data_IF_399797459190
#
_entry.id   IF_399797459190
#
_cell.length_a   1.000
_cell.length_b   1.000
_cell.length_c   1.000
_cell.angle_alpha   90.00
_cell.angle_beta   90.00
_cell.angle_gamma   90.00
#
_symmetry.space_group_name_H-M   'P 1'
#
loop_
_entity.id
_entity.type
_entity.pdbx_description
1 polymer ?
#
# COMPACT_ATOMS: atom_id res chain seq x y z
N UNK A 1 -11.97 8.12 -7.90
CA UNK A 1 -10.53 7.12 -7.68
C UNK A 1 -9.73 7.04 -8.72
N UNK A 2 -10.37 6.70 -10.15
CA UNK A 2 -9.07 7.09 -11.16
C UNK A 2 -8.32 5.61 -11.15
N UNK A 3 -9.17 4.37 -10.53
CA UNK A 3 -9.16 3.13 -10.89
C UNK A 3 -8.92 2.66 -12.44
N UNK A 4 -7.75 2.50 -12.98
CA UNK A 4 -7.71 2.04 -14.37
C UNK A 4 -8.23 0.73 -14.65
N UNK A 5 -9.29 0.82 -15.69
CA UNK A 5 -9.55 -0.51 -16.20
C UNK A 5 -8.28 -1.45 -16.78
N UNK A 6 -8.38 -3.32 -16.33
CA UNK A 6 -7.30 -3.68 -16.61
C UNK A 6 -6.30 -3.87 -15.81
N UNK A 7 -6.16 -2.88 -14.23
CA UNK A 7 -5.28 -3.31 -13.74
C UNK A 7 -6.00 -3.52 -12.12
N UNK A 8 -5.67 -4.64 -11.18
CA UNK A 8 -6.13 -5.39 -10.34
C UNK A 8 -6.34 -3.80 -8.89
N UNK A 9 -6.91 -3.55 -7.85
CA UNK A 9 -6.23 -2.63 -7.27
C UNK A 9 -7.00 -3.36 -6.23
N UNK A 10 -5.14 -3.71 -5.20
CA UNK A 10 -5.46 -3.96 -3.98
C UNK A 10 -5.50 -3.39 -3.05
N UNK A 11 -6.65 -2.55 -1.68
CA UNK A 11 -6.54 -1.85 -0.80
C UNK A 11 -7.36 -2.53 0.23
N UNK A 12 -7.18 -1.17 1.28
CA UNK A 12 -7.77 -1.56 2.60
C UNK A 12 -8.08 -0.25 2.93
N UNK A 13 -9.35 -0.05 4.01
CA UNK A 13 -9.55 1.30 4.88
C UNK A 13 -10.03 0.48 6.28
N UNK A 14 -8.41 1.25 7.01
CA UNK A 14 -8.29 0.95 8.45
C UNK A 14 -7.93 2.06 9.16
N UNK A 15 -8.04 2.21 10.60
CA UNK A 15 -7.35 2.96 11.58
C UNK A 15 -5.84 2.55 11.61
N UNK A 16 -4.39 3.51 11.05
CA UNK A 16 -3.12 2.96 10.83
C UNK A 16 -2.59 2.93 12.17
N UNK A 17 -2.97 1.92 12.88
CA UNK A 17 -2.57 1.01 14.35
C UNK A 17 -1.71 -0.16 13.53
N UNK A 18 -0.92 -0.31 14.72
CA UNK A 18 -0.56 -1.85 14.71
C UNK A 18 -1.04 -2.84 14.76
N UNK A 19 -2.15 -2.91 15.42
CA UNK A 19 -3.08 -4.52 15.47
C UNK A 19 -4.05 -4.57 13.96
N UNK A 20 -3.99 -3.34 13.18
CA UNK A 20 -4.56 -3.37 11.75
C UNK A 20 -3.45 -4.25 10.64
N UNK A 21 -2.19 -4.29 11.04
CA UNK A 21 -1.23 -5.32 10.33
C UNK A 21 -1.12 -4.78 8.88
N UNK A 22 -0.94 -3.03 8.36
CA UNK A 22 -0.95 -2.30 7.48
C UNK A 22 0.00 -2.52 6.40
N UNK A 23 1.20 -2.98 7.85
CA UNK A 23 2.68 -3.34 7.13
C UNK A 23 2.69 -4.85 6.58
N UNK A 24 2.13 -5.82 6.63
CA UNK A 24 2.17 -7.35 5.81
C UNK A 24 1.55 -6.42 4.38
N UNK A 25 0.47 -5.63 3.96
CA UNK A 25 -0.20 -5.42 3.46
C UNK A 25 1.12 -4.74 2.32
N UNK A 26 2.13 -3.95 2.71
CA UNK A 26 2.83 -3.40 2.33
C UNK A 26 3.49 -4.21 1.69
N UNK A 27 4.50 -5.21 2.74
CA UNK A 27 5.31 -6.24 2.41
C UNK A 27 5.23 -7.46 1.35
N UNK A 28 3.29 -8.16 1.49
CA UNK A 28 3.36 -8.22 0.69
C UNK A 28 3.02 -7.78 -0.92
N UNK A 29 2.55 -6.58 -1.19
CA UNK A 29 2.60 -5.60 -2.25
C UNK A 29 4.13 -5.78 -3.03
N UNK A 30 5.00 -5.51 -2.17
CA UNK A 30 6.81 -5.64 -2.82
C UNK A 30 7.10 -6.81 -3.10
N UNK A 31 6.39 -8.04 -2.96
CA UNK A 31 6.83 -9.66 -3.32
C UNK A 31 6.27 -9.24 -4.54
N UNK A 32 4.40 -9.41 -4.82
CA UNK A 32 4.28 -8.81 -5.97
C UNK A 32 4.47 -8.42 -6.89
N UNK A 33 5.20 -7.00 -6.22
CA UNK A 33 6.32 -6.25 -7.38
C UNK A 33 7.27 -7.08 -7.89
N UNK A 34 8.01 -7.54 -7.00
CA UNK A 34 9.46 -8.63 -7.63
C UNK A 34 8.58 -9.93 -8.47
N UNK A 35 7.38 -10.18 -8.59
CA UNK A 35 7.38 -10.99 -9.54
C UNK A 35 6.48 -10.39 -10.19
N UNK A 36 6.76 -8.89 -10.85
CA UNK A 36 6.57 -8.39 -12.22
C UNK A 36 4.78 -7.91 -12.28
N UNK A 37 4.11 -8.51 -10.92
CA UNK A 37 2.65 -8.08 -11.16
C UNK A 37 2.08 -6.92 -11.30
N UNK A 38 1.46 -6.93 -12.26
CA UNK A 38 0.79 -5.31 -13.10
C UNK A 38 -0.50 -4.98 -11.97
N UNK A 39 -0.26 -4.13 -11.10
CA UNK A 39 -1.44 -3.49 -9.85
C UNK A 39 -1.21 -2.58 -9.15
N UNK A 40 -2.19 -2.01 -8.69
CA UNK A 40 -2.32 -0.84 -7.53
C UNK A 40 -2.36 -0.91 -6.11
N UNK A 41 -2.19 0.20 -5.68
CA UNK A 41 -2.19 -0.10 -3.91
C UNK A 41 -2.70 1.52 -3.56
N UNK A 42 -4.21 0.93 -2.73
CA UNK A 42 -4.64 2.10 -2.23
C UNK A 42 -4.78 1.54 -0.40
N UNK A 43 -4.39 2.62 0.38
CA UNK A 43 -4.22 2.70 1.94
C UNK A 43 -4.80 3.67 1.87
N UNK A 44 -6.33 3.56 2.50
CA UNK A 44 -7.08 4.87 3.18
C UNK A 44 -7.35 4.06 4.87
N UNK A 45 -7.05 6.14 5.52
CA UNK A 45 -7.64 5.95 6.79
C UNK A 45 -6.16 6.77 7.17
N UNK A 46 -6.28 6.93 8.94
CA UNK A 46 -5.32 7.80 9.27
C UNK A 46 -4.77 7.13 10.99
N UNK A 47 -3.71 7.61 11.75
CA UNK A 47 -3.58 7.15 12.84
C UNK A 47 -2.21 7.62 13.04
N UNK A 48 -1.52 7.45 14.16
CA UNK A 48 -0.19 7.43 14.74
C UNK A 48 0.75 6.77 14.09
N UNK A 49 0.90 5.37 13.12
CA UNK A 49 1.06 5.03 12.26
C UNK A 49 1.79 5.41 10.66
N UNK A 50 0.74 6.30 10.78
CA UNK A 50 0.46 6.91 9.36
C UNK A 50 2.39 6.92 9.00
N UNK A 51 2.82 7.64 9.62
CA UNK A 51 5.10 8.25 8.96
C UNK A 51 5.34 7.13 8.84
N UNK A 52 5.37 6.02 9.54
CA UNK A 52 5.91 4.71 9.60
C UNK A 52 5.41 4.10 8.58
N UNK A 53 4.40 3.62 8.54
CA UNK A 53 3.73 2.84 7.23
C UNK A 53 4.13 3.96 5.70
N UNK A 54 4.06 4.82 5.53
CA UNK A 54 4.51 5.65 4.41
C UNK A 54 6.09 5.57 4.02
N UNK A 55 6.84 5.99 5.24
CA UNK A 55 8.44 4.81 5.33
C UNK A 55 8.92 3.93 4.75
N UNK A 56 7.96 2.81 5.67
CA UNK A 56 8.08 1.51 5.23
C UNK A 56 7.72 1.38 2.95
N UNK A 57 6.50 2.15 2.88
CA UNK A 57 6.28 1.77 1.60
C UNK A 57 6.97 2.45 0.71
N UNK A 58 7.94 3.66 0.94
CA UNK A 58 9.17 4.02 -0.09
C UNK A 58 10.25 2.99 0.15
N UNK A 59 10.49 2.36 1.36
CA UNK A 59 11.24 1.88 1.44
C UNK A 59 11.33 0.40 0.87
N UNK A 60 10.32 -0.49 0.29
CA UNK A 60 10.33 -1.26 -0.51
C UNK A 60 9.74 -0.97 -1.76
N UNK A 61 9.63 0.53 -1.83
CA UNK A 61 9.42 0.79 -3.33
C UNK A 61 8.14 0.48 -3.75
N UNK A 62 6.82 0.35 -2.76
CA UNK A 62 5.66 -0.15 -3.06
C UNK A 62 4.66 1.25 -3.80
N UNK A 63 5.52 2.49 -2.90
CA UNK A 63 4.62 3.80 -2.73
C UNK A 63 4.77 4.72 -4.28
N UNK A 64 3.76 4.49 -4.74
CA UNK A 64 3.38 5.51 -6.16
C UNK A 64 3.45 6.65 -5.76
N UNK A 65 4.56 7.75 -6.46
CA UNK A 65 4.24 9.57 -6.10
C UNK A 65 2.82 9.28 -7.36
N UNK A 66 1.83 9.47 -6.69
CA UNK A 66 0.73 10.22 -7.66
C UNK A 66 0.23 11.69 -6.47
N UNK A 67 -0.04 12.46 -6.96
CA UNK A 67 -0.11 13.95 -6.42
C UNK A 67 -1.23 14.03 -6.14
#
# INVERSE_FOLDING_TARGET
WGVPEGRPLIGTIARLIPQKGIQYLIEAAALLKNEAFDFRMLIVGDGPFRQQLEELAVGVGVRENLP
#
